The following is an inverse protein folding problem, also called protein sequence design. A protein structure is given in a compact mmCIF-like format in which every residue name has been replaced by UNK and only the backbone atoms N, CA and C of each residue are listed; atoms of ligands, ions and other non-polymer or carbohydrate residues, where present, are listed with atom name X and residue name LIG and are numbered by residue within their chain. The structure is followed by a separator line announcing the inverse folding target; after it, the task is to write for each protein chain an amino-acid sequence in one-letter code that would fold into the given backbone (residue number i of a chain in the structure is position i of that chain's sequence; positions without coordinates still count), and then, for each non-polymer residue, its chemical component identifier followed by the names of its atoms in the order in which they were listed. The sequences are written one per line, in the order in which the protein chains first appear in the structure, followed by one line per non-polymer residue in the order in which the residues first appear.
data_IF_721296350355
#
_entry.id   IF_721296350355
#
_cell.length_a   1.000
_cell.length_b   1.000
_cell.length_c   1.000
_cell.angle_alpha   90.00
_cell.angle_beta   90.00
_cell.angle_gamma   90.00
#
_symmetry.space_group_name_H-M   'P 1'
#
loop_
_entity.id
_entity.type
_entity.pdbx_description
1 polymer ?
#
# COMPACT_ATOMS: atom_id res chain seq x y z
N UNK A 1 -76.91 -74.00 -14.04
CA UNK A 1 -75.22 -73.70 -12.88
C UNK A 1 -76.02 -73.19 -11.70
N UNK A 2 -75.62 -73.81 -10.15
CA UNK A 2 -75.75 -73.28 -8.96
C UNK A 2 -74.56 -74.16 -8.44
N UNK A 3 -74.00 -73.05 -7.38
CA UNK A 3 -73.10 -73.63 -5.89
C UNK A 3 -72.63 -72.07 -5.62
N UNK A 4 -73.82 -72.05 -5.04
CA UNK A 4 -72.59 -71.95 -3.09
C UNK A 4 -72.03 -71.30 -2.79
N UNK A 5 -71.80 -70.03 -1.61
CA UNK A 5 -70.80 -69.46 -0.91
C UNK A 5 -71.19 -68.53 0.17
N UNK A 6 -71.82 -69.23 1.39
CA UNK A 6 -71.92 -68.53 2.37
C UNK A 6 -71.03 -67.64 2.97
N UNK A 7 -70.95 -66.86 4.28
CA UNK A 7 -70.12 -66.79 5.55
C UNK A 7 -69.93 -65.59 6.03
N UNK A 8 -70.27 -64.94 6.88
CA UNK A 8 -70.01 -64.04 8.25
C UNK A 8 -69.18 -64.52 8.72
N UNK A 9 -68.55 -63.27 9.20
CA UNK A 9 -67.15 -63.56 10.70
C UNK A 9 -65.97 -64.25 10.67
N UNK A 10 -64.71 -63.83 11.19
CA UNK A 10 -64.39 -62.73 11.54
C UNK A 10 -63.24 -62.75 11.94
N UNK A 11 -62.38 -61.50 12.32
CA UNK A 11 -61.30 -60.83 13.07
C UNK A 11 -60.35 -61.36 12.55
N UNK A 12 -58.61 -61.20 12.30
CA UNK A 12 -58.24 -60.36 13.27
C UNK A 12 -57.35 -58.93 12.58
N UNK A 13 -57.43 -58.02 13.16
CA UNK A 13 -56.07 -56.72 13.71
C UNK A 13 -55.42 -56.07 12.23
N UNK A 14 -56.09 -55.18 11.57
CA UNK A 14 -54.41 -54.19 10.96
C UNK A 14 -54.53 -53.17 11.92
N UNK A 15 -53.28 -52.69 12.56
CA UNK A 15 -53.30 -51.58 13.44
C UNK A 15 -53.99 -49.96 12.87
N UNK A 16 -54.86 -49.49 13.52
CA UNK A 16 -54.74 -48.41 13.70
C UNK A 16 -54.11 -47.48 13.40
N UNK A 17 -53.75 -46.73 12.63
CA UNK A 17 -52.47 -45.56 12.62
C UNK A 17 -52.70 -44.21 13.35
N UNK A 18 -53.26 -44.65 14.79
CA UNK A 18 -52.63 -43.64 15.59
C UNK A 18 -51.39 -43.71 15.80
N UNK A 19 -50.61 -43.09 15.52
CA UNK A 19 -49.54 -41.84 15.67
C UNK A 19 -49.31 -40.66 15.50
N UNK A 20 -49.81 -39.66 16.16
CA UNK A 20 -49.66 -38.59 15.91
C UNK A 20 -48.26 -38.45 16.75
N UNK A 21 -47.07 -37.59 15.76
CA UNK A 21 -45.69 -37.17 16.43
C UNK A 21 -45.85 -36.07 14.95
N UNK A 22 -46.32 -35.43 14.65
CA UNK A 22 -46.02 -33.97 14.23
C UNK A 22 -45.17 -33.47 15.21
N UNK A 23 -43.58 -33.57 15.33
CA UNK A 23 -42.69 -33.01 16.28
C UNK A 23 -42.80 -31.04 15.50
N UNK A 24 -42.88 -30.45 16.08
CA UNK A 24 -43.79 -28.88 15.65
C UNK A 24 -41.84 -28.41 15.73
N UNK A 25 -41.62 -28.61 16.17
CA UNK A 25 -40.10 -28.07 16.38
C UNK A 25 -38.63 -28.86 16.18
N UNK A 26 -39.01 -29.17 15.08
CA UNK A 26 -37.52 -28.93 14.13
C UNK A 26 -37.33 -27.67 13.49
N UNK A 27 -37.00 -26.36 13.96
CA UNK A 27 -36.46 -25.38 13.29
C UNK A 27 -35.17 -26.00 12.74
N UNK A 28 -35.83 -25.64 10.98
CA UNK A 28 -34.85 -25.75 10.06
C UNK A 28 -33.33 -24.53 10.41
N UNK A 29 -32.32 -25.04 10.55
CA UNK A 29 -31.27 -24.36 10.99
C UNK A 29 -31.24 -23.08 9.96
N UNK A 30 -31.34 -21.89 10.68
CA UNK A 30 -31.14 -20.61 9.25
C UNK A 30 -30.31 -20.30 9.28
N UNK A 31 -29.94 -20.76 7.99
CA UNK A 31 -28.59 -21.25 6.65
C UNK A 31 -28.45 -19.81 6.41
N UNK A 32 -29.65 -18.55 7.00
CA UNK A 32 -29.44 -16.86 6.51
C UNK A 32 -28.69 -16.14 7.55
N UNK A 33 -28.97 -16.74 8.90
CA UNK A 33 -28.05 -16.20 10.09
C UNK A 33 -26.14 -16.65 9.30
N UNK A 34 -25.72 -17.52 9.14
CA UNK A 34 -24.21 -17.56 9.15
C UNK A 34 -23.69 -16.87 7.56
N UNK A 35 -24.92 -16.85 6.52
CA UNK A 35 -24.81 -16.00 5.79
C UNK A 35 -24.20 -14.21 5.62
N UNK A 36 -25.42 -14.08 6.44
CA UNK A 36 -25.18 -12.67 7.28
C UNK A 36 -23.85 -12.45 7.77
N UNK A 37 -23.84 -13.62 8.67
CA UNK A 37 -22.36 -13.57 9.52
C UNK A 37 -20.98 -13.69 8.80
N UNK A 38 -21.05 -14.30 7.82
CA UNK A 38 -19.77 -14.27 6.64
C UNK A 38 -19.67 -12.96 5.99
N UNK A 39 -20.76 -12.51 5.35
CA UNK A 39 -20.84 -11.32 5.00
C UNK A 39 -20.03 -10.08 5.68
N UNK A 40 -20.98 -10.25 6.91
CA UNK A 40 -20.31 -9.25 8.21
C UNK A 40 -18.80 -9.09 8.10
N UNK A 41 -18.25 -10.47 8.53
CA UNK A 41 -16.61 -10.90 8.66
C UNK A 41 -16.21 -10.09 7.52
N UNK A 42 -16.52 -10.62 6.11
CA UNK A 42 -15.74 -10.06 5.14
C UNK A 42 -15.87 -8.61 4.91
N UNK A 43 -16.85 -7.88 4.75
CA UNK A 43 -17.32 -6.36 5.03
C UNK A 43 -16.09 -6.14 5.89
N UNK A 44 -15.87 -6.14 7.24
CA UNK A 44 -15.22 -5.75 7.87
C UNK A 44 -13.36 -6.33 7.80
N UNK A 45 -13.15 -7.04 7.15
CA UNK A 45 -11.70 -7.48 6.30
C UNK A 45 -11.29 -7.06 5.44
N UNK A 46 -12.74 -6.56 4.32
CA UNK A 46 -12.58 -5.33 3.78
C UNK A 46 -12.27 -3.96 3.82
N UNK A 47 -13.26 -3.48 5.14
CA UNK A 47 -12.74 -2.20 5.72
C UNK A 47 -11.53 -2.13 6.11
N UNK A 48 -10.79 -2.99 7.09
CA UNK A 48 -9.34 -3.15 7.35
C UNK A 48 -8.66 -3.60 6.47
N UNK A 49 -8.66 -3.85 5.36
CA UNK A 49 -7.50 -4.08 4.43
C UNK A 49 -7.65 -3.00 3.43
N UNK A 50 -8.89 -1.47 3.38
CA UNK A 50 -9.18 -0.62 2.80
C UNK A 50 -7.88 0.57 3.47
N UNK A 51 -8.63 0.42 4.58
CA UNK A 51 -7.61 1.10 5.91
C UNK A 51 -6.39 1.12 5.66
N UNK A 52 -5.67 0.01 5.62
CA UNK A 52 -4.13 -0.31 5.41
C UNK A 52 -3.92 -0.11 4.02
N UNK A 53 -4.56 -0.04 2.88
CA UNK A 53 -3.74 0.15 1.80
C UNK A 53 -3.78 1.26 1.35
N UNK A 54 -4.99 2.57 2.18
CA UNK A 54 -4.97 3.75 1.94
C UNK A 54 -3.81 4.34 2.43
N UNK A 55 -3.40 3.72 4.33
CA UNK A 55 -2.26 4.30 5.20
C UNK A 55 -0.92 3.99 4.05
N UNK A 56 -0.48 2.76 3.74
CA UNK A 56 0.72 2.44 2.64
C UNK A 56 0.40 3.66 1.80
N UNK A 57 -0.46 3.46 0.87
CA UNK A 57 -0.76 4.68 -0.07
C UNK A 57 -0.36 6.25 0.40
N UNK A 58 -0.83 6.75 1.34
CA UNK A 58 -0.45 8.21 2.11
C UNK A 58 0.92 7.67 2.57
N UNK A 59 2.03 6.74 2.86
CA UNK A 59 3.29 6.66 2.67
C UNK A 59 3.69 7.22 1.64
N UNK A 60 3.79 6.44 0.53
CA UNK A 60 4.05 6.32 -0.82
C UNK A 60 3.99 8.05 -0.82
N UNK A 61 2.91 8.68 -0.82
CA UNK A 61 2.43 10.19 -1.50
C UNK A 61 3.58 10.61 -0.79
N UNK A 62 4.12 10.59 0.77
CA UNK A 62 4.52 11.23 1.24
C UNK A 62 6.21 11.13 0.76
N UNK A 63 6.47 9.84 0.65
CA UNK A 63 7.81 9.83 0.27
C UNK A 63 8.56 10.96 -1.14
N UNK A 64 7.33 10.75 -2.34
CA UNK A 64 7.71 11.60 -3.22
C UNK A 64 6.84 12.56 -3.28
N UNK A 65 6.52 13.26 -2.14
CA UNK A 65 6.80 14.56 -1.50
C UNK A 65 8.19 15.08 -1.35
N UNK A 66 8.43 14.16 -0.64
CA UNK A 66 10.09 14.59 -0.26
C UNK A 66 11.07 14.68 -1.26
N UNK A 67 10.97 13.50 -2.00
CA UNK A 67 11.85 13.71 -3.12
C UNK A 67 12.13 14.78 -4.18
N UNK A 68 10.67 15.26 -4.67
CA UNK A 68 10.12 16.39 -5.34
C UNK A 68 10.89 17.32 -4.71
N UNK A 69 10.66 18.11 -3.42
CA UNK A 69 11.23 19.21 -2.30
C UNK A 69 12.95 18.52 -2.61
N UNK A 70 13.34 17.86 -2.50
CA UNK A 70 14.64 17.50 -2.53
C UNK A 70 15.29 18.03 -4.33
N UNK A 71 14.61 17.63 -4.98
CA UNK A 71 14.85 17.65 -6.68
C UNK A 71 14.75 18.92 -6.39
N UNK A 72 13.80 19.74 -6.02
CA UNK A 72 14.06 21.59 -6.38
C UNK A 72 14.82 21.94 -5.90
N UNK A 73 15.53 21.36 -4.57
CA UNK A 73 16.73 22.19 -3.89
C UNK A 73 17.93 21.35 -5.17
N UNK A 74 17.89 20.36 -5.36
CA UNK A 74 19.18 20.12 -6.44
C UNK A 74 19.16 21.25 -7.95
N UNK A 75 18.06 21.34 -8.47
CA UNK A 75 17.59 22.44 -9.34
C UNK A 75 18.31 23.37 -9.25
N UNK A 76 18.34 24.35 -7.58
CA UNK A 76 18.81 25.54 -7.29
C UNK A 76 20.44 25.54 -7.16
N UNK A 77 21.14 24.18 -7.26
CA UNK A 77 22.36 24.37 -6.74
C UNK A 77 23.13 25.37 -8.18
N UNK A 78 23.12 25.37 -9.11
CA UNK A 78 23.27 25.89 -10.02
C UNK A 78 23.36 28.05 -9.56
N UNK A 79 22.05 28.31 -9.13
CA UNK A 79 21.75 29.30 -8.59
C UNK A 79 23.21 29.92 -7.18
N UNK A 80 22.90 29.03 -6.83
CA UNK A 80 23.93 29.29 -5.42
C UNK A 80 25.24 29.15 -5.98
N UNK A 81 25.52 28.37 -7.02
CA UNK A 81 26.86 28.47 -7.55
C UNK A 81 27.78 29.68 -8.00
N UNK A 82 26.53 30.65 -8.53
CA UNK A 82 26.20 31.78 -9.31
C UNK A 82 26.63 32.48 -7.92
N UNK A 83 26.59 32.73 -7.35
CA UNK A 83 27.00 33.50 -6.14
C UNK A 83 28.39 33.78 -5.45
N UNK A 84 29.05 32.34 -5.50
CA UNK A 84 30.25 32.21 -4.87
C UNK A 84 31.39 33.04 -6.54
N UNK A 85 32.03 34.08 -5.49
CA UNK A 85 33.16 34.54 -6.60
C UNK A 85 34.39 33.44 -6.49
N UNK A 86 35.45 33.92 -7.79
CA UNK A 86 36.01 32.98 -7.62
C UNK A 86 36.59 31.87 -8.70
N UNK A 87 34.99 30.89 -9.09
CA UNK A 87 34.73 30.30 -10.24
C UNK A 87 34.37 31.07 -11.28
N UNK A 88 35.03 30.51 -12.29
CA UNK A 88 35.06 30.47 -13.69
C UNK A 88 33.16 29.89 -13.91
N UNK A 89 32.70 30.58 -15.10
CA UNK A 89 31.79 29.21 -15.66
C UNK A 89 31.49 28.05 -16.02
N UNK A 90 32.70 27.55 -16.85
CA UNK A 90 32.75 26.51 -16.80
C UNK A 90 33.31 25.99 -15.19
N UNK A 91 33.96 25.58 -14.57
CA UNK A 91 33.74 25.71 -13.06
C UNK A 91 32.27 25.24 -12.70
N UNK A 92 31.70 26.32 -12.62
CA UNK A 92 29.97 26.12 -12.14
C UNK A 92 29.38 25.10 -12.61
N UNK A 93 29.48 25.36 -13.80
CA UNK A 93 28.74 24.23 -14.66
C UNK A 93 29.28 22.72 -14.07
N UNK A 94 30.48 22.27 -14.45
CA UNK A 94 31.30 21.20 -13.67
C UNK A 94 30.93 20.87 -12.01
N UNK A 95 31.00 21.69 -11.51
CA UNK A 95 30.28 21.50 -9.64
C UNK A 95 29.06 21.47 -10.32
N UNK A 96 28.26 21.53 -10.93
CA UNK A 96 26.95 21.32 -10.81
C UNK A 96 26.35 19.90 -11.05
N UNK A 97 27.19 19.35 -12.20
CA UNK A 97 26.99 18.14 -12.57
C UNK A 97 27.65 17.10 -11.69
N UNK A 98 28.63 17.18 -10.81
CA UNK A 98 29.02 16.86 -9.85
C UNK A 98 28.44 16.56 -8.10
N UNK A 99 27.97 17.82 -8.21
CA UNK A 99 26.84 17.96 -6.68
C UNK A 99 25.70 17.04 -7.19
N UNK A 100 24.68 17.64 -8.32
CA UNK A 100 23.28 16.89 -8.71
C UNK A 100 23.65 15.37 -8.58
N UNK A 101 24.55 14.71 -9.46
CA UNK A 101 24.87 13.23 -9.45
C UNK A 101 24.97 12.69 -8.24
N UNK A 102 25.85 12.79 -6.78
CA UNK A 102 25.78 12.78 -5.39
C UNK A 102 24.98 13.81 -4.69
N UNK A 103 24.18 13.23 -4.47
CA UNK A 103 22.91 13.53 -3.44
C UNK A 103 23.40 14.17 -2.44
N UNK A 104 24.83 13.34 -1.47
CA UNK A 104 25.21 13.46 -0.57
C UNK A 104 26.03 14.13 -0.38
N UNK A 105 26.88 14.85 -1.53
CA UNK A 105 27.99 16.06 -2.05
C UNK A 105 26.27 17.17 -2.10
N UNK A 106 25.50 17.07 -2.96
CA UNK A 106 24.42 18.21 -2.79
C UNK A 106 23.87 18.79 -1.25
N UNK A 107 23.14 18.00 -0.90
CA UNK A 107 23.61 17.92 1.05
C UNK A 107 24.27 18.60 1.75
N UNK A 108 25.28 17.98 1.57
CA UNK A 108 26.68 18.65 2.34
C UNK A 108 26.89 20.23 1.98
N UNK A 109 27.26 20.68 0.38
CA UNK A 109 27.22 21.74 -0.21
C UNK A 109 26.08 22.96 0.44
N UNK A 110 24.63 22.86 0.66
CA UNK A 110 23.91 23.15 1.33
C UNK A 110 23.75 23.33 2.81
N UNK A 111 24.33 22.52 3.16
CA UNK A 111 24.32 22.45 4.49
C UNK A 111 25.68 23.52 5.70
N UNK A 112 26.44 24.10 4.47
CA UNK A 112 27.94 24.71 4.95
C UNK A 112 27.54 26.01 4.94
N UNK A 113 28.35 26.70 5.60
CA UNK A 113 28.31 28.37 5.42
C UNK A 113 28.54 28.76 4.28
N UNK A 114 27.79 29.79 3.54
CA UNK A 114 28.44 30.42 2.26
C UNK A 114 29.95 30.62 1.53
N UNK A 115 30.85 31.15 2.61
CA UNK A 115 31.97 31.58 3.69
C UNK A 115 32.94 30.26 2.46
N UNK A 116 32.39 29.07 3.24
CA UNK A 116 33.38 27.87 2.79
C UNK A 116 32.69 26.74 1.77
N UNK A 117 31.42 27.15 1.26
CA UNK A 117 31.25 26.91 -0.43
C UNK A 117 32.09 26.63 -1.44
N UNK A 118 32.80 27.90 -1.72
CA UNK A 118 34.13 28.00 -2.67
C UNK A 118 35.05 27.13 -2.52
N UNK A 119 35.45 26.59 -0.75
CA UNK A 119 36.49 25.40 -0.92
C UNK A 119 35.94 24.20 -1.19
N UNK A 120 34.35 23.95 -1.04
CA UNK A 120 33.81 22.40 -1.00
C UNK A 120 33.78 22.33 -2.59
N UNK A 121 33.51 23.66 -3.47
CA UNK A 121 32.79 23.27 -4.80
C UNK A 121 34.18 22.93 -5.28
N UNK A 122 35.78 23.96 -5.34
CA UNK A 122 36.85 23.13 -5.64
C UNK A 122 37.47 21.66 -5.09
N UNK A 123 37.23 21.24 -4.29
CA UNK A 123 37.39 20.13 -3.53
C UNK A 123 36.66 19.21 -4.60
N UNK A 124 35.42 19.39 -4.65
CA UNK A 124 34.37 18.66 -5.42
C UNK A 124 35.34 18.55 -6.87
N UNK A 125 35.87 19.82 -7.62
CA UNK A 125 36.22 19.81 -9.29
C UNK A 125 37.57 18.97 -8.93
N UNK A 126 38.88 19.32 -7.81
CA UNK A 126 40.12 18.58 -8.19
C UNK A 126 39.96 16.98 -7.60
N UNK A 127 38.77 16.24 -6.35
CA UNK A 127 38.08 15.04 -6.44
C UNK A 127 38.30 14.34 -7.44
N UNK A 128 37.08 15.15 -8.43
CA UNK A 128 37.02 14.73 -10.12
C UNK A 128 37.88 14.61 -11.17
N UNK A 129 39.40 14.86 -10.77
CA UNK A 129 40.43 14.99 -11.95
C UNK A 129 40.22 16.72 -12.48
N UNK A 130 39.02 17.24 -12.54
CA UNK A 130 38.77 18.44 -13.08
C UNK A 130 40.25 19.26 -12.96
N UNK A 131 40.98 20.16 -14.12
CA UNK A 131 41.69 21.24 -13.64
C UNK A 131 41.47 22.21 -13.74
N UNK A 132 41.28 22.76 -12.34
CA UNK A 132 40.77 24.37 -12.20
C UNK A 132 42.31 24.65 -12.00
N UNK A 133 41.75 26.47 -12.41
CA UNK A 133 43.12 27.06 -12.85
C UNK A 133 43.75 27.57 -11.90
N UNK A 134 43.77 27.16 -10.64
CA UNK A 134 43.90 27.81 -9.64
C UNK A 134 45.10 26.88 -8.92
N UNK A 135 46.19 26.26 -9.71
CA UNK A 135 47.46 24.99 -9.15
C UNK A 135 48.88 26.23 -9.41
#
# INVERSE_FOLDING_TARGET
MLINGNGYGSQTQIPNQGVSSKNPNKKRPRSNDELIETLMETMKDFEKNYEETNGQMATIASCFKIELEEAKIRMKVFNELLKIEGLSISERIKARELLIIDTCKCDYFYSLPRDVRYDYAIQVLIDAGVNTLYM
#
